data_IF_250572318303
#
_entry.id   IF_250572318303
#
_cell.length_a   1.000
_cell.length_b   1.000
_cell.length_c   1.000
_cell.angle_alpha   90.00
_cell.angle_beta   90.00
_cell.angle_gamma   90.00
#
_symmetry.space_group_name_H-M   'P 1'
#
loop_
_entity.id
_entity.type
_entity.pdbx_description
1 polymer ?
#
# COMPACT_ATOMS: atom_id res chain seq x y z
N UNK A 1 10.91 -22.52 41.10
CA UNK A 1 9.87 -21.24 41.23
C UNK A 1 9.17 -20.98 39.98
N UNK A 2 8.80 -22.32 39.92
CA UNK A 2 7.84 -23.00 38.18
C UNK A 2 6.62 -22.99 38.39
N UNK A 3 6.37 -24.15 39.68
CA UNK A 3 5.64 -24.80 39.69
C UNK A 3 3.80 -24.00 40.18
N UNK A 4 4.46 -22.94 41.03
CA UNK A 4 3.28 -22.02 41.81
C UNK A 4 2.55 -20.91 40.74
N UNK A 5 3.29 -21.11 39.41
CA UNK A 5 2.53 -19.77 38.50
C UNK A 5 1.75 -20.95 37.59
N UNK A 6 2.04 -22.11 37.39
CA UNK A 6 0.78 -22.68 36.62
C UNK A 6 -0.18 -23.23 37.20
N UNK A 7 -0.02 -23.26 38.53
CA UNK A 7 -0.86 -24.31 39.74
C UNK A 7 -2.06 -22.48 39.40
N UNK A 8 -1.64 -21.11 39.98
CA UNK A 8 -2.53 -20.41 40.12
C UNK A 8 -3.28 -19.95 38.80
N UNK A 9 -2.28 -19.88 37.54
CA UNK A 9 -3.29 -20.02 35.86
C UNK A 9 -4.68 -21.03 35.80
N UNK A 10 -3.85 -22.07 36.29
CA UNK A 10 -5.21 -22.93 35.77
C UNK A 10 -5.97 -23.06 37.14
N UNK A 11 -6.09 -22.19 38.40
CA UNK A 11 -7.42 -22.14 38.92
C UNK A 11 -8.11 -20.73 38.76
N UNK A 12 -7.38 -20.13 38.10
CA UNK A 12 -8.00 -19.14 37.44
C UNK A 12 -8.77 -19.11 36.24
N UNK A 13 -7.89 -19.94 34.83
CA UNK A 13 -8.81 -20.97 34.28
C UNK A 13 -10.13 -21.50 34.45
N UNK A 14 -10.39 -22.32 35.52
CA UNK A 14 -10.81 -23.17 36.29
C UNK A 14 -12.04 -22.63 36.56
N UNK A 15 -11.94 -21.36 37.35
CA UNK A 15 -13.14 -20.49 37.90
C UNK A 15 -13.46 -19.38 36.77
N UNK A 16 -13.29 -19.00 35.92
CA UNK A 16 -13.15 -18.77 34.36
C UNK A 16 -14.50 -19.61 33.67
N UNK A 17 -14.37 -20.90 33.40
CA UNK A 17 -14.80 -22.23 33.11
C UNK A 17 -16.43 -22.22 33.98
N UNK A 18 -16.14 -22.18 35.52
CA UNK A 18 -17.40 -22.35 36.33
C UNK A 18 -18.43 -20.94 36.02
N UNK A 19 -17.58 -20.09 35.94
CA UNK A 19 -18.46 -18.78 36.15
C UNK A 19 -19.26 -19.09 34.32
N UNK A 20 -19.08 -19.46 33.15
CA UNK A 20 -19.59 -20.23 31.87
C UNK A 20 -18.95 -18.63 31.08
N UNK A 21 -17.58 -17.96 31.60
CA UNK A 21 -17.00 -16.95 31.04
C UNK A 21 -16.92 -17.13 29.33
N UNK A 22 -16.43 -18.59 29.20
CA UNK A 22 -16.13 -18.90 27.84
C UNK A 22 -17.63 -19.82 27.01
N UNK A 23 -18.92 -19.67 27.61
CA UNK A 23 -19.89 -20.06 27.05
C UNK A 23 -20.80 -19.04 26.28
N UNK A 24 -21.25 -18.64 25.04
CA UNK A 24 -21.89 -18.36 24.35
C UNK A 24 -20.73 -17.05 23.17
N UNK A 25 -19.16 -17.46 23.77
CA UNK A 25 -18.42 -16.76 22.78
C UNK A 25 -18.53 -16.49 20.99
N UNK A 26 -18.12 -15.70 20.63
CA UNK A 26 -18.52 -15.40 19.52
C UNK A 26 -17.80 -16.62 18.76
N UNK A 27 -17.96 -17.07 18.07
CA UNK A 27 -17.72 -18.60 17.07
C UNK A 27 -17.40 -19.43 18.67
N UNK A 28 -17.77 -19.66 18.97
CA UNK A 28 -18.36 -21.39 19.95
C UNK A 28 -18.16 -22.52 19.15
N UNK A 29 -17.51 -23.51 19.02
CA UNK A 29 -17.78 -24.77 18.28
C UNK A 29 -17.64 -23.94 16.80
N UNK A 30 -17.37 -22.87 16.36
CA UNK A 30 -17.19 -22.74 14.75
C UNK A 30 -15.29 -23.35 14.52
N UNK A 31 -14.98 -23.62 13.29
CA UNK A 31 -13.92 -23.61 12.85
C UNK A 31 -13.38 -21.84 12.98
N UNK A 32 -12.18 -21.73 13.36
CA UNK A 32 -11.52 -20.33 13.39
C UNK A 32 -11.69 -19.61 11.95
N UNK A 33 -12.46 -18.24 12.18
CA UNK A 33 -12.10 -18.11 10.40
C UNK A 33 -10.82 -17.99 10.08
N UNK A 34 -10.90 -18.73 8.57
CA UNK A 34 -9.69 -18.21 7.86
C UNK A 34 -9.18 -16.82 7.74
N UNK A 35 -7.50 -16.16 7.87
CA UNK A 35 -7.41 -15.12 7.58
C UNK A 35 -7.24 -15.05 6.44
N UNK A 36 -8.49 -14.03 5.81
CA UNK A 36 -8.62 -14.03 4.12
C UNK A 36 -7.27 -13.18 4.15
N UNK A 37 -6.56 -13.97 3.27
CA UNK A 37 -5.07 -13.02 2.69
C UNK A 37 -4.25 -13.81 1.50
N UNK A 38 -3.61 -13.96 0.55
CA UNK A 38 -2.62 -14.48 -0.25
C UNK A 38 -1.27 -14.81 0.85
N UNK A 39 -0.80 -15.48 1.55
CA UNK A 39 0.45 -14.90 2.22
C UNK A 39 0.73 -16.07 3.16
N UNK A 40 -1.01 -16.81 4.01
CA UNK A 40 -1.03 -17.35 4.76
C UNK A 40 -0.27 -18.94 5.03
N UNK A 41 0.74 -18.77 4.90
CA UNK A 41 1.69 -20.41 5.42
C UNK A 41 2.08 -20.19 7.11
N UNK A 42 3.44 -20.65 7.82
CA UNK A 42 3.53 -20.26 8.80
C UNK A 42 3.34 -18.76 9.69
N UNK A 43 3.30 -17.63 9.13
CA UNK A 43 3.04 -16.72 9.33
C UNK A 43 1.52 -16.09 10.05
N UNK A 44 0.81 -16.90 9.33
CA UNK A 44 -0.78 -17.27 9.46
C UNK A 44 -0.93 -16.56 10.97
N UNK A 45 -0.45 -17.53 12.35
CA UNK A 45 -0.68 -16.92 13.47
C UNK A 45 -0.50 -15.93 13.95
N UNK A 46 1.04 -15.38 13.92
CA UNK A 46 1.70 -14.00 14.29
C UNK A 46 0.82 -12.68 13.30
N UNK A 47 0.15 -13.09 12.43
CA UNK A 47 -0.19 -11.86 11.53
C UNK A 47 -1.89 -11.61 12.14
N UNK A 48 -2.60 -12.91 12.71
CA UNK A 48 -3.64 -12.82 13.09
C UNK A 48 -3.63 -12.45 14.72
N UNK A 49 -2.22 -12.49 15.43
CA UNK A 49 -2.42 -12.19 16.60
C UNK A 49 -2.06 -10.86 16.63
N UNK A 50 -1.27 -10.12 15.82
CA UNK A 50 -1.00 -8.65 15.10
C UNK A 50 -2.57 -7.83 15.14
N UNK A 51 -3.53 -8.65 14.00
CA UNK A 51 -4.43 -8.05 14.19
C UNK A 51 -5.75 -7.73 14.97
N UNK A 52 -5.55 -9.31 15.96
CA UNK A 52 -6.65 -9.12 16.94
C UNK A 52 -5.90 -8.19 18.38
N UNK A 53 -4.62 -7.75 18.26
CA UNK A 53 -4.39 -6.59 19.27
C UNK A 53 -4.22 -5.09 18.64
N UNK A 54 -5.08 -5.24 17.27
CA UNK A 54 -5.42 -4.12 16.38
C UNK A 54 -4.60 -3.23 16.11
N UNK A 55 -3.22 -4.06 16.08
CA UNK A 55 -1.89 -3.81 15.32
C UNK A 55 -2.20 -4.60 13.64
N UNK A 56 -1.52 -3.83 12.61
CA UNK A 56 -1.32 -3.62 10.96
C UNK A 56 0.21 -4.37 11.24
N UNK A 57 0.60 -5.53 10.53
CA UNK A 57 2.00 -6.34 9.81
C UNK A 57 2.51 -4.99 9.21
N UNK A 58 4.10 -4.74 9.45
CA UNK A 58 4.91 -4.23 8.53
C UNK A 58 4.65 -3.81 7.05
N UNK A 59 4.45 -4.84 6.55
CA UNK A 59 4.53 -5.15 5.27
C UNK A 59 2.57 -4.73 4.12
N UNK A 60 2.04 -4.38 5.58
CA UNK A 60 0.60 -3.92 4.97
C UNK A 60 0.98 -2.40 5.44
N UNK A 61 1.32 -1.91 6.15
CA UNK A 61 1.41 -0.33 6.21
C UNK A 61 2.61 0.07 5.42
N UNK A 62 3.51 -0.57 4.78
CA UNK A 62 4.34 -0.34 3.58
C UNK A 62 3.33 -0.24 2.35
N UNK A 63 2.60 -0.98 2.00
CA UNK A 63 1.68 -1.38 1.01
C UNK A 63 0.69 -0.31 1.16
N UNK A 64 0.27 0.48 2.24
CA UNK A 64 -0.77 1.29 2.10
C UNK A 64 0.36 2.59 1.30
N UNK A 65 1.30 2.51 2.03
CA UNK A 65 2.34 4.19 1.74
C UNK A 65 2.59 3.89 0.61
N UNK A 66 2.76 2.83 -0.54
CA UNK A 66 3.45 2.01 -1.85
C UNK A 66 2.15 2.95 -2.43
N UNK A 67 0.87 2.66 -2.60
CA UNK A 67 -0.19 2.96 -3.06
C UNK A 67 -0.86 4.84 -2.73
N UNK A 68 -0.74 5.09 -1.60
CA UNK A 68 -0.36 6.17 -1.38
C UNK A 68 -0.33 7.53 -1.95
N UNK A 69 1.35 7.37 -2.02
CA UNK A 69 2.65 7.39 -3.16
C UNK A 69 2.00 7.86 -4.79
N UNK A 70 1.43 6.35 -4.88
CA UNK A 70 0.93 6.37 -6.62
C UNK A 70 0.30 7.15 -7.19
N UNK A 71 -1.19 7.28 -5.83
CA UNK A 71 -1.91 8.16 -5.93
C UNK A 71 -1.54 9.77 -6.16
N UNK A 72 -0.43 10.29 -5.57
CA UNK A 72 -0.15 11.58 -5.16
C UNK A 72 0.71 11.76 -6.40
N UNK A 73 1.61 10.33 -7.24
CA UNK A 73 2.53 10.84 -8.23
C UNK A 73 1.01 11.15 -9.59
N UNK A 74 -0.28 10.36 -9.56
CA UNK A 74 -0.63 10.16 -11.17
C UNK A 74 -1.66 11.96 -10.56
N UNK A 75 -2.16 12.28 -9.14
CA UNK A 75 -2.72 14.06 -9.20
C UNK A 75 -1.74 14.59 -9.73
N UNK A 76 0.14 14.59 -8.98
CA UNK A 76 1.17 15.52 -9.82
C UNK A 76 1.19 15.37 -11.00
N UNK A 77 0.84 14.10 -11.65
CA UNK A 77 1.33 14.03 -13.50
C UNK A 77 0.10 14.61 -13.95
N UNK A 78 -1.18 14.84 -13.06
CA UNK A 78 -2.82 15.26 -13.70
C UNK A 78 -3.00 16.55 -13.99
N UNK A 79 -2.13 17.04 -12.67
CA UNK A 79 -2.12 18.82 -12.46
C UNK A 79 -0.71 19.57 -13.52
N UNK A 80 -0.01 18.63 -13.95
CA UNK A 80 1.28 19.34 -14.54
C UNK A 80 0.70 19.28 -16.05
N UNK A 81 -0.48 19.24 -16.56
CA UNK A 81 -1.40 18.89 -17.95
C UNK A 81 -1.27 20.39 -18.11
N UNK A 82 -1.79 21.36 -17.17
CA UNK A 82 -1.64 22.74 -16.81
C UNK A 82 -0.79 23.72 -16.29
N UNK A 83 0.51 23.04 -16.54
CA UNK A 83 1.74 23.18 -15.95
C UNK A 83 2.24 24.74 -16.61
N UNK A 84 2.55 25.84 -16.13
CA UNK A 84 3.38 27.04 -16.89
C UNK A 84 4.94 26.33 -17.33
N UNK A 85 5.42 26.82 -18.35
CA UNK A 85 7.19 26.48 -18.31
C UNK A 85 7.61 26.74 -16.88
N UNK A 86 7.32 28.29 -16.46
CA UNK A 86 8.05 28.73 -14.87
C UNK A 86 7.93 27.30 -13.74
N UNK A 87 6.83 27.19 -14.01
CA UNK A 87 6.16 25.59 -13.00
C UNK A 87 7.05 23.90 -13.41
N UNK A 88 7.01 24.09 -14.92
CA UNK A 88 7.34 22.64 -14.50
C UNK A 88 8.99 22.52 -14.00
N UNK A 89 9.79 22.93 -13.54
CA UNK A 89 10.87 22.46 -12.95
C UNK A 89 10.56 22.30 -11.64
N UNK A 90 9.51 22.91 -10.95
CA UNK A 90 9.17 22.57 -9.43
C UNK A 90 8.27 20.95 -9.85
N UNK A 91 7.75 20.92 -10.79
CA UNK A 91 6.77 19.27 -11.45
C UNK A 91 7.91 18.30 -11.20
N UNK A 92 8.99 18.65 -11.99
CA UNK A 92 10.15 17.48 -12.31
C UNK A 92 11.12 17.13 -10.85
N UNK A 93 10.92 18.36 -9.78
CA UNK A 93 11.62 18.35 -8.63
C UNK A 93 10.65 17.52 -7.94
N UNK A 94 9.64 17.63 -7.50
CA UNK A 94 8.64 16.80 -7.16
C UNK A 94 7.96 15.21 -7.21
N UNK A 95 8.07 15.04 -8.48
CA UNK A 95 8.13 13.83 -9.05
C UNK A 95 9.66 12.92 -8.89
N UNK A 96 10.50 13.14 -8.95
CA UNK A 96 11.70 12.65 -8.57
C UNK A 96 11.40 12.72 -7.01
N UNK A 97 11.13 13.61 -5.86
CA UNK A 97 11.03 13.09 -4.90
C UNK A 97 10.13 12.26 -4.28
N UNK A 98 8.65 11.70 -5.11
CA UNK A 98 7.84 11.04 -4.97
C UNK A 98 8.19 9.16 -5.37
N UNK A 99 9.36 9.93 -6.39
CA UNK A 99 9.58 8.22 -6.99
C UNK A 99 11.01 7.98 -6.25
N UNK A 100 11.40 8.39 -5.22
CA UNK A 100 12.21 7.87 -4.18
C UNK A 100 11.87 7.49 -3.16
N UNK A 101 10.52 8.50 -2.58
CA UNK A 101 9.86 7.86 -1.61
C UNK A 101 9.14 6.78 -1.90
N UNK A 102 8.67 6.39 -3.04
CA UNK A 102 7.92 4.96 -3.49
C UNK A 102 9.01 4.15 -3.24
N UNK A 103 10.16 4.51 -3.95
CA UNK A 103 11.34 3.21 -4.19
C UNK A 103 11.34 2.66 -2.40
N UNK A 104 11.49 3.70 -1.58
CA UNK A 104 11.75 3.57 -0.60
C UNK A 104 10.60 2.76 0.29
N UNK A 105 9.37 3.17 0.26
CA UNK A 105 8.54 2.19 0.42
C UNK A 105 8.44 0.81 0.00
N UNK A 106 8.32 0.71 -1.22
CA UNK A 106 8.65 -0.51 -2.13
C UNK A 106 10.33 -1.55 -1.30
N UNK A 107 11.04 -1.11 -1.00
CA UNK A 107 11.56 -1.70 -0.46
C UNK A 107 11.65 -2.01 0.97
N UNK A 108 10.97 -1.54 1.73
CA UNK A 108 10.14 -1.64 3.29
C UNK A 108 9.45 -2.73 3.04
N UNK A 109 8.09 -2.89 1.83
CA UNK A 109 7.49 -3.98 1.59
C UNK A 109 7.64 -5.28 1.53
N UNK A 110 8.97 -5.05 0.03
CA UNK A 110 9.44 -5.78 -0.20
C UNK A 110 10.38 -7.19 0.72
N UNK A 111 11.09 -6.31 1.58
CA UNK A 111 12.27 -6.47 2.87
C UNK A 111 11.17 -7.53 4.06
N UNK A 112 9.79 -6.76 4.06
CA UNK A 112 8.72 -7.74 5.45
C UNK A 112 7.52 -8.38 4.96
N UNK A 113 7.45 -8.80 3.37
CA UNK A 113 6.73 -9.11 2.85
C UNK A 113 6.90 -11.03 3.11
N UNK A 114 6.12 -11.76 3.54
CA UNK A 114 6.26 -12.78 3.79
C UNK A 114 6.13 -13.70 2.05
N UNK A 115 5.99 -13.08 1.07
CA UNK A 115 6.20 -13.91 0.04
C UNK A 115 6.17 -12.92 -1.12
N UNK A 116 7.08 -13.06 -2.17
CA UNK A 116 7.27 -12.55 -3.49
C UNK A 116 6.09 -12.47 -3.96
N UNK A 117 4.71 -12.64 -4.14
CA UNK A 117 3.62 -12.46 -4.27
C UNK A 117 2.67 -11.46 -4.07
N UNK A 118 3.37 -10.59 -3.15
CA UNK A 118 3.50 -9.19 -2.26
C UNK A 118 3.97 -8.45 -2.81
N UNK A 119 5.53 -8.57 -3.32
CA UNK A 119 6.21 -7.14 -3.75
C UNK A 119 5.72 -6.81 -4.62
N UNK A 120 6.29 -5.85 -4.46
CA UNK A 120 5.84 -4.39 -5.72
C UNK A 120 7.12 -4.05 -6.06
N UNK A 121 6.61 -3.95 -7.81
CA UNK A 121 7.84 -2.90 -8.11
C UNK A 121 8.27 -1.27 -8.47
N UNK A 122 9.37 -0.81 -7.87
CA UNK A 122 9.48 0.20 -7.63
C UNK A 122 9.62 1.24 -9.22
N UNK A 123 8.73 2.47 -9.08
CA UNK A 123 8.50 3.37 -10.13
C UNK A 123 10.03 3.60 -10.44
N UNK A 124 10.36 3.78 -12.18
CA UNK A 124 11.30 3.94 -12.68
C UNK A 124 11.62 5.51 -13.15
N UNK A 125 12.41 5.99 -12.43
CA UNK A 125 12.49 7.66 -12.43
C UNK A 125 12.74 8.54 -14.55
N UNK A 126 13.71 7.49 -14.78
CA UNK A 126 14.03 8.05 -15.96
C UNK A 126 12.17 7.72 -17.19
N UNK A 127 11.42 6.42 -16.91
CA UNK A 127 10.13 6.51 -17.41
C UNK A 127 9.14 7.57 -17.11
N UNK A 128 9.24 7.50 -15.30
CA UNK A 128 7.81 8.82 -15.01
C UNK A 128 8.36 10.27 -15.57
N UNK A 129 9.70 10.36 -15.72
CA UNK A 129 10.58 11.42 -16.64
C UNK A 129 10.06 12.20 -17.98
N UNK A 130 9.93 11.04 -18.46
CA UNK A 130 9.80 10.67 -19.86
C UNK A 130 8.07 10.87 -20.29
N UNK A 131 7.44 10.66 -19.34
CA UNK A 131 5.66 10.75 -19.19
C UNK A 131 5.52 12.20 -18.69
N UNK A 132 6.44 12.77 -18.25
CA UNK A 132 6.22 14.23 -17.52
C UNK A 132 6.59 15.01 -19.05
N UNK A 133 7.65 15.04 -19.78
CA UNK A 133 8.02 15.37 -20.51
C UNK A 133 7.50 15.44 -21.55
N UNK A 134 6.58 14.60 -21.99
CA UNK A 134 5.71 14.09 -22.95
C UNK A 134 4.26 15.09 -22.91
N UNK A 135 4.10 15.29 -21.34
CA UNK A 135 2.69 16.09 -21.40
C UNK A 135 3.65 17.68 -21.30
N UNK A 136 4.69 18.16 -20.82
CA UNK A 136 5.50 19.20 -21.52
C UNK A 136 5.14 20.05 -22.69
N UNK A 137 5.59 18.89 -23.31
CA UNK A 137 5.54 19.27 -24.93
C UNK A 137 4.27 19.93 -25.82
N UNK A 138 4.19 20.87 -26.28
CA UNK A 138 3.06 20.90 -26.68
C UNK A 138 2.42 20.32 -27.86
N UNK A 139 1.06 20.26 -27.58
CA UNK A 139 0.25 20.01 -28.47
C UNK A 139 0.59 20.39 -30.00
N UNK A 140 1.10 19.84 -30.95
CA UNK A 140 1.46 20.10 -32.53
C UNK A 140 0.31 21.08 -32.80
N UNK A 141 0.35 22.07 -33.47
CA UNK A 141 -0.32 22.87 -33.70
C UNK A 141 -1.67 22.20 -34.94
N UNK A 142 -3.02 22.24 -35.21
CA UNK A 142 -3.04 21.64 -36.43
C UNK A 142 -2.74 21.94 -37.83
N UNK A 143 -2.06 21.26 -38.43
CA UNK A 143 -1.51 21.88 -39.94
C UNK A 143 -2.20 23.01 -40.62
N UNK A 144 -1.63 24.39 -40.26
CA UNK A 144 -2.09 25.11 -40.87
C UNK A 144 -1.97 24.70 -43.00
N UNK A 145 -3.13 24.75 -42.95
CA UNK A 145 -3.23 24.00 -44.74
C UNK A 145 -4.65 23.50 -45.14
N UNK A 146 -5.79 24.21 -44.71
CA UNK A 146 -7.21 24.13 -45.22
C UNK A 146 -7.59 25.49 -45.63
N UNK A 147 -6.52 26.55 -46.15
CA UNK A 147 -7.36 27.65 -46.89
C UNK A 147 -7.83 27.01 -47.72
N UNK A 148 -8.80 26.15 -48.02
CA UNK A 148 -9.95 25.84 -49.51
C UNK A 148 -9.91 27.28 -49.69
N UNK A 149 -9.31 28.08 -50.71
CA UNK A 149 -10.19 29.57 -51.38
C UNK A 149 -11.43 29.14 -52.09
N UNK A 150 -11.90 29.84 -52.19
CA UNK A 150 -13.86 30.07 -52.85
C UNK A 150 -13.31 29.33 -54.70
N UNK A 151 -14.21 28.06 -55.00
CA UNK A 151 -14.25 27.37 -55.89
C UNK A 151 -15.94 28.58 -56.30
N UNK A 152 -15.27 29.03 -57.65
CA UNK A 152 -16.04 29.88 -58.54
C UNK A 152 -17.31 29.65 -58.52
#
# INVERSE_FOLDING_TARGET
>A
MSETRETYIERLIREAQERGDFDGLPQHGRPLPRPAGPGAGEWELAFSMLRNAGMSPPWIEADKECRRIRAQRDVLLQRARDATVVSQGWYRSRLRELVAAHERAVRSLNASAPSDRLHRRPLVLAAEMAVLDRIFQPSAPPPAGSDVGPRL
#
